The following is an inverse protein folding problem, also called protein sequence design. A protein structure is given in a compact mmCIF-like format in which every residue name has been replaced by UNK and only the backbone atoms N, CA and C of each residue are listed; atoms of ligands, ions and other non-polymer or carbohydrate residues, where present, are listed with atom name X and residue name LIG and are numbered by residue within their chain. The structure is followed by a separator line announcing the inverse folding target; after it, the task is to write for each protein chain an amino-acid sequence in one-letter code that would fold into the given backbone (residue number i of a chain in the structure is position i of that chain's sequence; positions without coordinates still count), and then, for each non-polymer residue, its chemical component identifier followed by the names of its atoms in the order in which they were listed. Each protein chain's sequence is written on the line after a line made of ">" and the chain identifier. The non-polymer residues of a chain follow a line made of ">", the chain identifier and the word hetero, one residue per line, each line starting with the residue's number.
data_IF_768051003915
#
_entry.id   IF_768051003915
#
_cell.length_a   1.000
_cell.length_b   1.000
_cell.length_c   1.000
_cell.angle_alpha   90.00
_cell.angle_beta   90.00
_cell.angle_gamma   90.00
#
_symmetry.space_group_name_H-M   'P 1'
#
loop_
_entity.id
_entity.type
_entity.pdbx_description
1 polymer ?
#
# COMPACT_ATOMS: atom_id res chain seq x y z
N UNK A 1 12.52 -11.88 28.52
CA UNK A 1 12.35 -11.84 27.68
C UNK A 1 11.19 -12.22 26.29
N UNK A 2 10.47 -11.82 25.95
CA UNK A 2 9.22 -11.85 25.50
C UNK A 2 9.53 -12.77 24.66
N UNK A 3 9.50 -13.93 24.42
CA UNK A 3 8.98 -14.94 23.69
C UNK A 3 7.77 -14.68 22.29
N UNK A 4 8.65 -14.29 20.80
CA UNK A 4 7.77 -14.16 20.37
C UNK A 4 6.78 -15.17 19.66
N UNK A 5 5.52 -14.32 19.55
CA UNK A 5 4.83 -15.36 19.02
C UNK A 5 5.11 -16.27 18.03
N UNK A 6 4.57 -18.13 18.17
CA UNK A 6 4.90 -18.86 16.68
C UNK A 6 4.81 -18.76 15.78
N UNK A 7 4.12 -17.83 14.92
CA UNK A 7 3.78 -17.41 13.53
C UNK A 7 4.80 -16.63 12.96
N UNK A 8 5.62 -15.99 13.86
CA UNK A 8 6.38 -14.56 13.58
C UNK A 8 7.93 -15.66 13.18
N UNK A 9 8.50 -14.27 11.92
CA UNK A 9 9.64 -14.55 11.85
C UNK A 9 10.91 -15.11 12.73
N UNK A 10 11.45 -16.32 13.01
CA UNK A 10 12.53 -16.82 14.36
C UNK A 10 13.72 -15.64 14.40
N UNK A 11 14.33 -15.41 13.01
CA UNK A 11 14.99 -14.61 12.72
C UNK A 11 14.98 -13.46 12.63
N UNK A 12 16.02 -12.90 13.45
CA UNK A 12 15.90 -12.00 14.20
C UNK A 12 16.98 -10.78 12.90
N UNK A 13 16.99 -10.05 11.58
CA UNK A 13 17.76 -9.09 11.27
C UNK A 13 18.09 -7.51 12.24
N UNK A 14 19.12 -7.47 12.83
CA UNK A 14 19.81 -6.40 13.38
C UNK A 14 19.62 -5.09 12.55
N UNK A 15 20.08 -5.36 11.12
CA UNK A 15 20.23 -4.42 10.62
C UNK A 15 18.77 -4.58 9.20
N UNK A 16 17.64 -4.11 9.33
CA UNK A 16 16.92 -4.54 8.15
C UNK A 16 17.08 -3.93 7.30
N UNK A 17 17.64 -3.15 6.34
CA UNK A 17 18.04 -2.19 5.75
C UNK A 17 18.80 -3.18 4.58
N UNK A 18 19.66 -3.97 5.73
CA UNK A 18 20.21 -5.26 4.15
C UNK A 18 19.74 -6.24 3.85
N UNK A 19 18.19 -5.96 3.76
CA UNK A 19 17.61 -6.54 3.03
C UNK A 19 16.78 -6.32 2.03
N UNK A 20 16.89 -5.00 1.76
CA UNK A 20 16.47 -4.32 0.55
C UNK A 20 17.43 -4.44 -0.62
N UNK A 21 16.36 -4.88 -1.47
CA UNK A 21 16.83 -5.31 -3.03
C UNK A 21 17.49 -4.13 -3.63
N UNK A 22 19.20 -4.72 -3.85
CA UNK A 22 19.56 -3.74 -4.76
C UNK A 22 20.13 -4.41 -5.78
N UNK A 23 19.68 -4.70 -6.69
CA UNK A 23 20.21 -5.22 -8.35
C UNK A 23 21.25 -4.40 -8.49
N UNK A 24 21.74 -3.37 -8.77
CA UNK A 24 22.96 -2.66 -9.29
C UNK A 24 24.04 -2.87 -8.10
N UNK A 25 24.11 -3.54 -6.89
CA UNK A 25 25.38 -3.78 -5.70
C UNK A 25 24.98 -5.16 -6.04
N UNK A 26 24.19 -5.96 -6.01
CA UNK A 26 24.28 -7.16 -5.47
C UNK A 26 24.48 -8.10 -6.28
N UNK A 27 24.68 -9.75 -6.48
CA UNK A 27 24.03 -10.54 -7.77
C UNK A 27 22.60 -10.93 -7.04
N UNK A 28 22.02 -11.47 -7.80
CA UNK A 28 21.25 -12.45 -6.95
C UNK A 28 21.56 -13.46 -6.22
N UNK A 29 20.89 -13.87 -5.48
CA UNK A 29 20.82 -15.08 -4.64
C UNK A 29 20.71 -16.43 -4.90
N UNK A 30 21.84 -17.26 -4.84
CA UNK A 30 22.22 -18.77 -5.80
C UNK A 30 21.24 -19.56 -6.13
N UNK A 31 20.51 -20.02 -5.12
CA UNK A 31 19.48 -20.76 -5.84
C UNK A 31 17.80 -19.79 -6.36
N UNK A 32 18.02 -18.34 -6.54
CA UNK A 32 16.76 -17.66 -7.84
C UNK A 32 16.96 -17.86 -8.44
N UNK A 33 17.89 -18.36 -9.21
CA UNK A 33 17.93 -18.57 -11.01
C UNK A 33 17.23 -20.01 -11.03
N UNK A 34 17.22 -20.88 -10.37
CA UNK A 34 16.77 -22.15 -10.54
C UNK A 34 15.31 -21.86 -10.08
N UNK A 35 14.98 -21.10 -9.53
CA UNK A 35 13.24 -20.71 -8.97
C UNK A 35 12.29 -20.77 -9.97
N UNK A 36 11.16 -21.34 -10.08
CA UNK A 36 10.04 -21.46 -10.64
C UNK A 36 9.52 -20.19 -11.16
N UNK A 37 9.45 -18.95 -9.53
CA UNK A 37 9.21 -17.81 -9.90
C UNK A 37 10.03 -17.04 -10.02
N UNK A 38 11.19 -16.91 -10.72
CA UNK A 38 12.08 -16.08 -10.86
C UNK A 38 11.66 -15.28 -11.93
N UNK A 39 11.20 -15.24 -13.14
CA UNK A 39 10.66 -14.19 -14.14
C UNK A 39 9.32 -13.54 -13.66
N UNK A 40 9.07 -14.26 -12.31
CA UNK A 40 7.59 -13.12 -11.73
C UNK A 40 8.36 -12.34 -10.73
N UNK A 41 9.19 -13.04 -9.66
CA UNK A 41 10.00 -12.62 -9.05
C UNK A 41 11.09 -11.24 -8.94
N UNK A 42 11.75 -11.70 -9.84
CA UNK A 42 13.17 -10.87 -10.66
C UNK A 42 14.21 -11.32 -9.70
N UNK A 43 14.17 -12.18 -8.89
CA UNK A 43 15.16 -13.04 -8.12
C UNK A 43 15.71 -11.73 -6.50
N UNK A 44 16.33 -11.91 -5.92
CA UNK A 44 16.69 -10.90 -4.44
C UNK A 44 17.96 -10.63 -4.51
N UNK A 45 18.69 -9.46 -4.38
CA UNK A 45 19.55 -8.72 -4.53
C UNK A 45 20.13 -7.95 -2.99
N UNK A 46 20.19 -9.32 -1.81
CA UNK A 46 20.32 -7.94 -0.81
C UNK A 46 21.73 -8.22 -0.24
N UNK A 47 22.14 -7.28 0.68
CA UNK A 47 23.44 -7.74 1.46
C UNK A 47 22.92 -8.51 2.91
N UNK A 48 22.24 -8.83 3.40
CA UNK A 48 21.75 -9.70 4.36
C UNK A 48 22.21 -11.08 4.67
N UNK A 49 23.11 -11.66 3.59
CA UNK A 49 23.49 -13.08 3.52
C UNK A 49 22.66 -14.07 3.18
N UNK A 50 21.16 -13.82 2.41
CA UNK A 50 20.45 -14.45 1.82
C UNK A 50 21.16 -15.38 0.65
N UNK A 51 22.19 -16.82 0.99
CA UNK A 51 22.83 -17.05 0.28
C UNK A 51 22.02 -18.43 -1.01
N UNK A 52 20.41 -19.00 -0.46
CA UNK A 52 20.40 -19.54 -1.52
C UNK A 52 19.44 -18.83 -1.69
N UNK A 53 18.27 -18.48 -1.41
CA UNK A 53 16.93 -17.63 -2.37
C UNK A 53 16.20 -17.27 -0.97
N UNK A 54 14.95 -16.55 -0.80
CA UNK A 54 13.72 -16.37 -0.03
C UNK A 54 13.21 -17.45 1.09
N UNK A 55 13.95 -18.58 0.38
CA UNK A 55 13.46 -19.55 1.57
C UNK A 55 14.18 -19.45 2.94
N UNK A 56 14.85 -18.25 2.27
CA UNK A 56 16.13 -18.19 4.12
C UNK A 56 15.68 -17.21 4.94
N UNK A 57 14.20 -16.95 4.22
CA UNK A 57 13.70 -16.28 5.33
C UNK A 57 12.27 -16.55 5.30
N UNK A 58 11.86 -17.99 5.45
CA UNK A 58 11.07 -18.94 5.94
C UNK A 58 11.42 -19.47 6.97
N UNK A 59 11.05 -18.57 8.04
CA UNK A 59 11.71 -18.78 9.58
C UNK A 59 10.59 -19.17 10.78
N UNK A 60 9.44 -19.20 10.65
CA UNK A 60 8.64 -19.75 11.38
C UNK A 60 8.98 -20.51 12.57
N UNK A 61 9.38 -20.73 13.67
CA UNK A 61 9.52 -21.63 14.52
C UNK A 61 8.21 -22.77 14.68
N UNK A 62 6.85 -21.98 14.69
CA UNK A 62 5.73 -23.56 14.27
C UNK A 62 5.26 -22.92 12.68
N UNK A 63 5.44 -24.12 12.05
CA UNK A 63 4.82 -24.09 11.07
C UNK A 63 3.00 -24.75 10.61
N UNK A 64 3.00 -24.82 11.79
CA UNK A 64 1.31 -25.35 12.07
C UNK A 64 0.39 -24.10 12.17
N UNK A 65 1.01 -23.03 12.32
CA UNK A 65 0.80 -21.42 12.78
C UNK A 65 1.38 -20.36 12.14
N UNK A 66 2.33 -20.69 11.32
CA UNK A 66 2.97 -19.82 10.42
C UNK A 66 2.22 -19.30 9.25
N UNK A 67 2.31 -17.79 9.34
CA UNK A 67 1.61 -16.86 8.37
C UNK A 67 1.90 -16.50 7.08
N UNK A 68 3.10 -16.64 6.79
CA UNK A 68 3.68 -16.52 5.51
C UNK A 68 3.80 -17.35 4.48
N UNK A 69 3.42 -17.02 3.45
CA UNK A 69 3.03 -17.54 2.30
C UNK A 69 4.93 -18.61 1.73
N UNK A 70 4.89 -19.46 2.37
CA UNK A 70 5.85 -20.06 2.35
C UNK A 70 6.05 -21.29 2.04
N UNK A 71 7.01 -21.68 0.87
CA UNK A 71 7.13 -23.18 0.17
C UNK A 71 7.42 -24.81 1.35
N UNK A 72 8.11 -23.90 2.48
CA UNK A 72 8.29 -25.09 3.81
C UNK A 72 7.09 -25.53 4.54
N UNK A 73 5.64 -24.79 4.56
CA UNK A 73 4.54 -25.27 4.60
C UNK A 73 3.68 -25.39 2.94
N UNK A 74 3.95 -26.74 2.69
CA UNK A 74 3.58 -26.44 1.58
C UNK A 74 1.77 -26.62 1.39
N UNK A 75 1.06 -27.50 2.46
CA UNK A 75 -0.25 -27.36 2.49
C UNK A 75 -0.73 -25.69 2.52
N UNK A 76 -0.01 -24.95 3.48
CA UNK A 76 -0.57 -23.73 3.89
C UNK A 76 -0.05 -22.83 2.05
N UNK A 77 0.95 -22.87 1.68
CA UNK A 77 1.41 -22.60 0.38
C UNK A 77 0.46 -22.69 -1.01
N UNK A 78 -0.28 -24.03 -0.61
CA UNK A 78 -1.15 -24.36 -2.03
C UNK A 78 -2.12 -23.76 -1.71
N UNK A 79 -3.05 -23.39 -0.48
CA UNK A 79 -4.07 -23.16 0.19
C UNK A 79 -4.01 -21.36 -0.50
N UNK A 80 -2.93 -20.53 -0.01
CA UNK A 80 -2.60 -19.40 -0.40
C UNK A 80 -2.97 -19.15 -2.34
N UNK A 81 -2.18 -20.06 -2.94
CA UNK A 81 -2.05 -19.66 -4.36
C UNK A 81 -3.20 -20.45 -5.10
N UNK A 82 -4.18 -21.41 -4.30
CA UNK A 82 -5.74 -21.59 -4.86
C UNK A 82 -6.36 -20.47 -4.51
N UNK A 83 -6.37 -19.14 -3.31
CA UNK A 83 -7.31 -18.15 -2.98
C UNK A 83 -7.06 -17.12 -4.08
N UNK A 84 -5.50 -16.99 -4.68
CA UNK A 84 -5.53 -15.84 -5.61
C UNK A 84 -5.04 -16.71 -6.73
N UNK A 85 -5.63 -17.80 -6.84
CA UNK A 85 -5.48 -18.22 -8.73
C UNK A 85 -3.70 -18.18 -9.28
N UNK A 86 -2.79 -18.22 -8.31
CA UNK A 86 -1.45 -18.02 -8.56
C UNK A 86 -1.00 -16.57 -8.78
N UNK A 87 0.37 -16.65 -8.66
CA UNK A 87 0.86 -15.32 -8.72
C UNK A 87 1.06 -14.17 -9.89
N UNK A 88 0.70 -14.32 -11.24
CA UNK A 88 0.94 -13.83 -12.16
C UNK A 88 -0.67 -13.02 -12.09
N UNK A 89 -0.57 -11.48 -12.29
CA UNK A 89 -1.28 -10.45 -12.52
C UNK A 89 -2.60 -10.44 -13.77
N UNK A 90 -1.80 -11.21 -14.83
CA UNK A 90 -2.40 -11.52 -15.98
C UNK A 90 -3.55 -12.14 -15.69
N UNK A 91 -4.31 -13.11 -14.97
CA UNK A 91 -4.97 -14.36 -14.75
C UNK A 91 -6.59 -13.72 -14.69
N UNK A 92 -6.50 -12.34 -14.39
CA UNK A 92 -7.81 -11.57 -14.24
C UNK A 92 -8.54 -11.15 -15.33
N UNK A 93 -9.58 -11.24 -15.50
CA UNK A 93 -10.78 -10.49 -16.22
C UNK A 93 -10.52 -9.09 -16.71
N UNK A 94 -10.95 -8.24 -18.55
CA UNK A 94 -10.57 -6.86 -18.52
C UNK A 94 -11.61 -6.88 -18.55
N UNK A 95 -11.56 -5.36 -17.69
CA UNK A 95 -12.75 -4.82 -17.34
C UNK A 95 -13.00 -3.35 -18.45
N UNK A 96 -14.53 -2.76 -18.34
CA UNK A 96 -14.82 -1.74 -18.95
C UNK A 96 -13.31 -0.48 -18.01
N UNK A 97 -13.48 0.46 -18.71
CA UNK A 97 -12.90 1.32 -18.70
C UNK A 97 -14.11 2.17 -17.73
N UNK A 98 -14.15 2.78 -16.60
CA UNK A 98 -14.84 3.75 -16.08
C UNK A 98 -14.73 4.87 -15.81
N UNK A 99 -15.37 5.87 -16.40
CA UNK A 99 -15.29 7.10 -16.34
C UNK A 99 -14.29 8.08 -14.52
N UNK A 100 -12.98 8.62 -14.68
CA UNK A 100 -12.32 9.02 -13.73
C UNK A 100 -13.35 10.29 -13.04
N UNK A 101 -13.16 10.45 -12.04
CA UNK A 101 -13.63 11.32 -11.50
C UNK A 101 -12.99 12.78 -11.66
N UNK A 102 -12.77 14.16 -11.85
CA UNK A 102 -11.49 15.16 -11.46
C UNK A 102 -11.78 15.34 -9.96
N UNK A 103 -10.36 15.15 -9.63
CA UNK A 103 -10.24 15.43 -8.16
C UNK A 103 -9.05 16.47 -8.11
N UNK A 104 -9.74 17.08 -6.76
CA UNK A 104 -8.92 18.43 -6.63
C UNK A 104 -7.30 17.69 -6.51
N UNK A 105 -5.98 18.78 -6.56
CA UNK A 105 -4.79 18.27 -5.98
C UNK A 105 -5.01 18.07 -4.22
N UNK A 106 -5.58 18.51 -3.27
CA UNK A 106 -5.33 18.43 -2.24
C UNK A 106 -7.03 17.91 -1.53
N UNK A 107 -7.29 16.92 -0.71
CA UNK A 107 -8.60 16.37 -0.12
C UNK A 107 -8.43 16.06 1.11
N UNK A 108 -8.79 16.49 2.02
CA UNK A 108 -9.13 16.56 3.39
C UNK A 108 -9.58 15.05 4.15
N UNK A 109 -8.93 14.24 4.30
CA UNK A 109 -9.20 12.70 5.21
C UNK A 109 -9.89 13.05 6.05
N UNK A 110 -11.10 12.79 6.59
CA UNK A 110 -12.15 12.77 7.47
C UNK A 110 -12.28 11.33 8.36
N UNK A 111 -11.90 11.01 9.50
CA UNK A 111 -12.19 9.88 10.51
C UNK A 111 -13.23 9.48 11.06
N UNK A 112 -14.10 10.98 11.22
CA UNK A 112 -15.13 10.80 12.41
C UNK A 112 -15.84 12.05 12.78
N UNK A 113 -16.90 12.15 13.65
CA UNK A 113 -17.72 13.38 13.67
C UNK A 113 -17.27 13.98 14.93
N UNK A 114 -16.45 12.95 15.32
CA UNK A 114 -16.50 13.71 17.04
C UNK A 114 -15.66 14.80 17.43
N UNK A 115 -16.18 15.83 18.08
CA UNK A 115 -16.01 16.86 18.55
C UNK A 115 -15.98 18.12 17.48
N UNK A 116 -16.86 17.52 16.57
CA UNK A 116 -17.00 18.25 15.53
C UNK A 116 -19.18 18.88 15.90
N UNK A 117 -19.75 19.60 15.19
CA UNK A 117 -21.23 20.05 15.14
C UNK A 117 -21.56 20.80 13.98
N UNK A 118 -20.64 21.01 13.33
CA UNK A 118 -21.39 21.15 11.75
C UNK A 118 -20.86 20.57 10.87
N UNK A 119 -21.13 20.15 9.49
CA UNK A 119 -20.63 19.19 7.93
C UNK A 119 -19.10 20.34 8.22
N UNK A 120 -18.21 19.39 7.50
CA UNK A 120 -16.88 20.59 6.72
C UNK A 120 -17.58 20.75 5.52
N UNK A 121 -17.48 21.60 4.97
CA UNK A 121 -18.14 22.73 3.44
C UNK A 121 -16.91 22.34 2.75
N UNK A 122 -16.73 21.26 2.36
CA UNK A 122 -15.62 20.43 1.20
C UNK A 122 -16.66 19.78 -0.21
N UNK A 123 -16.03 20.34 -1.22
CA UNK A 123 -17.18 19.35 -2.61
C UNK A 123 -16.32 17.80 -2.88
N UNK A 124 -15.18 17.77 -1.77
CA UNK A 124 -14.62 16.14 -1.92
C UNK A 124 -13.91 16.10 -0.81
N UNK A 125 -14.54 14.95 -0.12
CA UNK A 125 -13.90 14.35 1.21
C UNK A 125 -13.51 12.80 0.83
N UNK A 126 -11.92 12.76 1.64
CA UNK A 126 -11.78 11.75 1.78
C UNK A 126 -12.39 10.64 2.98
N UNK A 127 -12.78 9.66 3.21
CA UNK A 127 -13.07 8.80 4.43
C UNK A 127 -12.26 7.29 4.50
N UNK A 128 -11.51 6.59 5.56
CA UNK A 128 -11.08 5.58 5.84
C UNK A 128 -12.27 4.39 5.67
N UNK A 129 -12.22 3.05 4.73
CA UNK A 129 -12.82 2.22 4.13
C UNK A 129 -13.23 1.36 5.48
N UNK A 130 -12.38 1.31 6.27
CA UNK A 130 -12.49 0.93 8.32
C UNK A 130 -13.57 1.35 8.67
N UNK A 131 -13.66 2.98 8.78
CA UNK A 131 -14.58 3.78 9.00
C UNK A 131 -16.09 3.44 8.52
N UNK A 132 -15.99 2.89 7.11
CA UNK A 132 -17.66 2.62 6.67
C UNK A 132 -18.08 1.12 6.99
N UNK A 133 -17.17 0.46 7.05
CA UNK A 133 -17.30 -1.19 6.87
C UNK A 133 -16.96 -2.00 8.37
N UNK A 134 -17.86 -2.56 8.73
CA UNK A 134 -17.94 -3.14 10.10
C UNK A 134 -16.98 -4.26 9.94
N UNK A 135 -15.86 -4.72 9.91
CA UNK A 135 -14.91 -5.69 9.37
C UNK A 135 -15.22 -6.58 10.27
N UNK A 136 -15.78 -6.88 11.23
CA UNK A 136 -16.28 -7.77 12.35
C UNK A 136 -17.62 -8.46 11.98
N UNK A 137 -18.46 -7.74 11.44
CA UNK A 137 -19.47 -7.96 10.80
C UNK A 137 -19.63 -8.17 9.63
N UNK A 138 -19.31 -7.70 8.75
CA UNK A 138 -18.64 -7.83 7.16
C UNK A 138 -20.25 -6.70 6.63
N UNK A 139 -20.73 -5.93 7.69
CA UNK A 139 -21.55 -4.64 7.08
C UNK A 139 -21.06 -3.46 7.10
N UNK A 140 -21.91 -2.81 6.20
CA UNK A 140 -21.83 -1.33 5.74
C UNK A 140 -22.67 -0.55 7.43
N UNK A 141 -21.94 0.49 8.08
CA UNK A 141 -22.00 1.17 9.39
C UNK A 141 -23.11 1.74 8.97
N UNK A 142 -23.46 2.09 7.43
CA UNK A 142 -24.63 3.45 7.15
C UNK A 142 -25.58 2.43 5.65
N UNK A 143 -26.32 2.95 5.72
CA UNK A 143 -27.33 2.10 4.46
C UNK A 143 -27.55 3.23 3.17
N UNK A 144 -27.58 4.56 3.62
CA UNK A 144 -28.18 6.01 2.92
C UNK A 144 -26.94 6.98 2.70
N UNK A 145 -27.06 7.76 1.91
CA UNK A 145 -26.19 8.72 1.60
C UNK A 145 -26.07 9.65 2.68
N UNK A 146 -27.33 10.01 3.20
CA UNK A 146 -27.77 10.55 4.32
C UNK A 146 -27.04 10.56 5.28
N UNK A 147 -27.55 9.14 5.88
CA UNK A 147 -26.89 8.41 6.54
C UNK A 147 -25.64 8.61 6.77
N UNK A 148 -24.49 8.51 5.41
CA UNK A 148 -23.33 8.79 5.30
C UNK A 148 -23.04 9.79 5.93
N UNK A 149 -23.50 10.80 5.20
CA UNK A 149 -23.61 12.20 5.32
C UNK A 149 -23.90 12.78 6.91
N UNK A 150 -23.89 12.20 7.69
CA UNK A 150 -24.44 12.44 8.95
C UNK A 150 -23.52 12.04 10.10
N UNK A 151 -23.01 10.47 9.46
CA UNK A 151 -22.34 10.07 10.39
C UNK A 151 -20.87 10.79 10.55
N UNK A 152 -20.28 11.64 8.74
CA UNK A 152 -19.20 12.29 8.85
C UNK A 152 -19.02 13.81 9.32
N UNK A 153 -20.71 14.44 9.39
CA UNK A 153 -20.33 15.54 9.33
C UNK A 153 -20.44 16.06 8.14
N UNK A 154 -20.05 15.78 6.28
CA UNK A 154 -20.13 15.41 5.26
C UNK A 154 -21.13 16.59 4.74
N UNK A 155 -21.54 17.36 3.50
CA UNK A 155 -22.41 17.76 2.63
C UNK A 155 -22.99 16.55 2.14
N UNK A 156 -24.26 16.67 1.97
CA UNK A 156 -25.01 15.44 0.80
C UNK A 156 -24.33 15.00 -0.40
N UNK A 157 -24.02 16.30 -0.84
CA UNK A 157 -23.77 16.92 -2.20
C UNK A 157 -22.04 16.37 -2.80
N UNK A 158 -21.08 16.67 -1.39
CA UNK A 158 -19.75 16.53 -1.53
C UNK A 158 -19.40 14.88 -2.60
N UNK A 159 -18.59 14.95 -3.19
CA UNK A 159 -17.91 13.43 -3.68
C UNK A 159 -17.37 12.81 -2.61
N UNK A 160 -17.21 11.82 -2.74
CA UNK A 160 -16.79 10.97 -1.69
C UNK A 160 -15.55 9.80 -2.12
N UNK A 161 -14.26 9.87 -1.73
CA UNK A 161 -13.64 9.05 -1.70
C UNK A 161 -13.28 8.09 -0.59
N UNK A 162 -13.39 6.91 -0.78
CA UNK A 162 -12.68 6.06 0.00
C UNK A 162 -11.38 5.26 -0.22
N UNK A 163 -10.58 5.41 1.50
CA UNK A 163 -9.35 5.34 1.79
C UNK A 163 -9.78 3.91 1.83
N UNK A 164 -8.76 3.05 1.35
CA UNK A 164 -7.87 1.94 1.79
C UNK A 164 -6.95 1.39 2.01
N UNK A 165 -6.09 2.77 2.29
CA UNK A 165 -5.26 2.51 3.37
C UNK A 165 -5.51 2.25 4.80
N UNK A 166 -4.62 1.40 5.31
CA UNK A 166 -5.14 1.30 7.13
C UNK A 166 -3.82 0.41 7.67
N UNK A 167 -3.86 -0.40 8.95
CA UNK A 167 -2.84 -0.81 9.63
C UNK A 167 -3.01 -2.38 8.81
N UNK A 168 -2.32 -3.04 8.71
CA UNK A 168 -2.10 -4.53 8.83
C UNK A 168 -3.16 -5.37 8.96
N UNK A 169 -3.85 -5.30 10.27
CA UNK A 169 -4.68 -6.10 10.66
C UNK A 169 -6.68 -6.04 9.95
N UNK A 170 -6.08 -4.20 9.81
CA UNK A 170 -7.71 -4.09 9.81
C UNK A 170 -7.90 -4.18 7.74
N UNK A 171 -6.74 -4.47 7.83
CA UNK A 171 -6.81 -4.92 6.06
C UNK A 171 -6.76 -5.94 5.74
N UNK A 172 -6.71 -6.90 6.52
CA UNK A 172 -6.28 -8.31 6.02
C UNK A 172 -8.21 -9.19 6.95
N UNK A 173 -8.41 -8.09 7.68
CA UNK A 173 -10.04 -8.63 8.15
C UNK A 173 -10.78 -8.29 6.39
N UNK A 174 -10.40 -7.22 6.33
CA UNK A 174 -11.28 -6.88 4.07
C UNK A 174 -11.11 -8.11 3.71
N UNK A 175 -10.11 -8.90 3.93
CA UNK A 175 -9.49 -9.97 3.32
C UNK A 175 -10.45 -11.47 3.24
N UNK A 176 -10.57 -11.30 4.65
CA UNK A 176 -11.35 -12.74 5.30
C UNK A 176 -12.49 -12.81 4.92
N UNK A 177 -13.40 -11.45 4.70
CA UNK A 177 -14.99 -11.30 4.23
C UNK A 177 -15.25 -12.29 3.29
N UNK A 178 -16.17 -13.21 3.06
CA UNK A 178 -17.01 -13.87 2.00
C UNK A 178 -18.17 -13.08 1.55
N UNK A 179 -18.25 -11.56 2.17
CA UNK A 179 -19.38 -11.28 1.30
C UNK A 179 -18.77 -9.94 0.85
N UNK A 180 -17.86 -9.67 0.37
CA UNK A 180 -17.16 -8.67 -0.40
C UNK A 180 -17.98 -7.86 -1.50
N UNK A 181 -18.06 -8.78 -2.09
CA UNK A 181 -19.15 -8.74 -3.88
C UNK A 181 -20.44 -7.66 -3.33
N UNK A 182 -20.91 -8.04 -2.36
CA UNK A 182 -22.52 -7.34 -1.41
C UNK A 182 -21.62 -6.32 -0.90
N UNK A 183 -20.91 -5.79 -0.46
CA UNK A 183 -20.44 -4.55 0.29
C UNK A 183 -19.76 -3.58 -0.37
N UNK A 184 -19.05 -4.37 -1.55
CA UNK A 184 -18.69 -2.97 -3.01
C UNK A 184 -20.04 -2.77 -3.55
N UNK A 185 -21.20 -4.01 -4.01
CA UNK A 185 -22.80 -3.25 -4.53
C UNK A 185 -22.86 -2.14 -3.53
N UNK A 186 -22.97 -2.25 -2.18
CA UNK A 186 -23.59 -1.90 -1.06
C UNK A 186 -22.82 0.08 -1.37
N UNK A 187 -21.52 -0.25 -1.27
CA UNK A 187 -20.32 0.96 -1.34
C UNK A 187 -21.16 1.88 -2.58
N UNK A 188 -21.08 1.31 -3.72
CA UNK A 188 -21.47 1.98 -5.17
C UNK A 188 -23.14 2.48 -4.56
N UNK A 189 -24.01 1.55 -4.16
CA UNK A 189 -25.44 2.20 -3.61
C UNK A 189 -25.20 3.66 -2.76
N UNK A 190 -24.18 3.87 -2.15
CA UNK A 190 -24.11 5.06 -1.34
C UNK A 190 -23.54 6.00 -2.07
N UNK A 191 -23.12 5.80 -3.64
CA UNK A 191 -22.84 7.23 -4.02
C UNK A 191 -21.24 7.75 -4.09
N UNK A 192 -20.70 6.37 -3.41
CA UNK A 192 -19.30 6.43 -3.54
C UNK A 192 -18.26 6.97 -4.71
N UNK A 193 -17.77 7.88 -4.52
CA UNK A 193 -16.95 8.49 -6.27
C UNK A 193 -16.13 7.63 -6.85
N UNK A 194 -15.06 7.29 -5.65
CA UNK A 194 -13.69 6.35 -6.00
C UNK A 194 -13.32 5.45 -4.85
N UNK A 195 -12.94 4.96 -4.84
CA UNK A 195 -11.87 4.14 -3.49
C UNK A 195 -10.65 3.89 -3.70
N UNK A 196 -9.94 3.67 -3.56
CA UNK A 196 -8.40 3.43 -3.46
C UNK A 196 -8.43 1.62 -2.98
N UNK A 197 -8.00 0.92 -3.78
CA UNK A 197 -7.59 -0.24 -3.32
C UNK A 197 -6.88 -0.66 -2.15
N UNK A 198 -7.09 -1.38 -1.05
CA UNK A 198 -6.61 -1.50 -0.06
C UNK A 198 -4.99 -2.27 -0.16
N UNK A 199 -4.26 -1.55 0.91
CA UNK A 199 -2.53 -1.41 0.66
C UNK A 199 -1.77 -2.72 0.68
N UNK A 200 -2.04 -4.11 0.58
CA UNK A 200 -1.72 -5.22 1.48
C UNK A 200 -0.26 -4.77 1.58
N UNK A 201 0.17 -4.98 2.93
CA UNK A 201 1.89 -5.00 2.81
C UNK A 201 3.01 -5.98 2.10
N UNK A 202 4.00 -5.09 1.63
CA UNK A 202 5.15 -5.93 1.06
C UNK A 202 6.44 -5.82 1.94
N UNK A 203 6.57 -6.97 2.81
CA UNK A 203 7.73 -6.84 3.57
C UNK A 203 8.90 -7.23 3.15
N UNK A 204 10.28 -6.73 3.88
CA UNK A 204 11.82 -7.27 3.89
C UNK A 204 12.04 -8.62 4.42
N UNK A 205 11.50 -8.74 5.38
CA UNK A 205 11.99 -10.48 6.36
C UNK A 205 11.39 -10.85 5.56
N UNK A 206 10.34 -11.32 4.55
CA UNK A 206 9.71 -12.21 4.06
C UNK A 206 10.29 -12.95 2.83
N UNK A 207 9.46 -14.59 2.47
CA UNK A 207 10.06 -14.53 0.99
C UNK A 207 9.12 -14.11 0.23
N UNK A 208 9.86 -14.10 -0.93
CA UNK A 208 9.07 -12.87 -2.06
C UNK A 208 8.12 -13.64 -2.32
N UNK A 209 6.86 -14.86 -2.28
CA UNK A 209 5.97 -15.92 -2.61
C UNK A 209 4.83 -14.58 -1.54
N UNK A 210 5.37 -14.31 -0.54
CA UNK A 210 4.38 -13.48 0.31
C UNK A 210 4.44 -12.29 -0.11
N UNK A 211 5.20 -11.17 -0.55
CA UNK A 211 5.50 -10.58 -1.56
C UNK A 211 3.95 -10.27 -2.88
N UNK A 212 4.27 -11.12 -3.47
CA UNK A 212 3.93 -11.73 -4.62
C UNK A 212 2.20 -11.77 -4.39
N UNK A 213 1.91 -12.54 -3.15
CA UNK A 213 0.76 -12.56 -2.90
C UNK A 213 -0.04 -11.64 -2.42
N UNK A 214 0.39 -10.80 -1.92
CA UNK A 214 -0.10 -9.46 -1.27
C UNK A 214 -0.22 -8.71 -2.97
N UNK A 215 0.53 -8.24 -3.64
CA UNK A 215 0.32 -7.90 -4.79
C UNK A 215 -0.70 -7.99 -5.57
N UNK A 216 -1.02 -9.42 -5.63
CA UNK A 216 -2.15 -10.02 -6.40
C UNK A 216 -3.44 -9.78 -5.89
N UNK A 217 -3.64 -9.93 -4.11
CA UNK A 217 -4.47 -9.22 -3.33
C UNK A 217 -4.98 -8.28 -4.08
N UNK A 218 -4.04 -6.99 -3.95
CA UNK A 218 -4.58 -5.78 -4.48
C UNK A 218 -5.15 -5.38 -5.52
N UNK A 219 -4.48 -6.14 -6.80
CA UNK A 219 -4.88 -6.39 -7.98
C UNK A 219 -6.58 -7.30 -8.10
N UNK A 220 -6.51 -7.90 -7.40
CA UNK A 220 -8.24 -8.68 -6.89
C UNK A 220 -8.85 -8.05 -6.59
N UNK A 221 -8.83 -7.36 -5.43
CA UNK A 221 -9.88 -6.71 -4.94
C UNK A 221 -9.91 -5.44 -5.32
N UNK A 222 -9.09 -4.34 -6.33
CA UNK A 222 -9.57 -3.44 -7.10
C UNK A 222 -10.42 -3.96 -8.44
N UNK A 223 -9.87 -4.79 -8.84
CA UNK A 223 -10.87 -5.43 -10.13
C UNK A 223 -12.11 -5.81 -9.38
N UNK A 224 -12.28 -6.50 -8.10
CA UNK A 224 -13.67 -6.27 -7.70
C UNK A 224 -14.25 -5.19 -7.26
N UNK A 225 -14.21 -3.80 -7.19
CA UNK A 225 -14.57 -2.61 -7.38
C UNK A 225 -15.19 -2.04 -8.61
N UNK A 226 -14.03 -2.51 -9.81
CA UNK A 226 -14.42 -2.01 -11.08
C UNK A 226 -15.04 -3.03 -12.01
N UNK A 227 -15.07 -4.14 -11.60
CA UNK A 227 -16.16 -5.13 -11.70
C UNK A 227 -17.71 -4.15 -11.77
N UNK A 228 -17.89 -4.25 -10.59
CA UNK A 228 -19.03 -3.63 -9.61
C UNK A 228 -19.21 -2.47 -10.02
N UNK A 229 -18.70 -1.39 -10.86
CA UNK A 229 -18.90 0.02 -11.76
C UNK A 229 -18.28 0.90 -10.84
N UNK A 230 -17.61 0.66 -9.59
CA UNK A 230 -16.83 1.76 -8.65
C UNK A 230 -15.58 2.09 -9.35
N UNK A 231 -15.37 2.83 -9.80
CA UNK A 231 -13.82 3.59 -9.97
C UNK A 231 -13.00 3.83 -8.83
N UNK A 232 -11.84 2.76 -9.04
CA UNK A 232 -11.06 2.46 -8.05
C UNK A 232 -9.42 3.10 -8.56
N UNK A 233 -8.93 3.65 -7.75
CA UNK A 233 -7.31 3.76 -7.52
C UNK A 233 -6.25 2.59 -7.69
N UNK A 234 -5.91 1.86 -7.97
CA UNK A 234 -5.23 0.56 -7.97
C UNK A 234 -3.72 1.20 -7.38
N UNK A 235 -3.89 0.69 -5.96
CA UNK A 235 -2.48 0.40 -5.30
C UNK A 235 -1.62 -0.18 -5.56
N UNK A 236 -0.29 0.48 -5.79
CA UNK A 236 0.88 -0.13 -6.68
C UNK A 236 2.40 -0.18 -5.47
N UNK A 237 1.84 -1.11 -4.86
CA UNK A 237 2.80 -1.49 -3.47
C UNK A 237 3.87 -2.31 -4.07
N UNK A 238 4.99 -1.99 -3.45
CA UNK A 238 6.18 -3.32 -4.39
C UNK A 238 7.55 -2.78 -4.00
N UNK A 239 8.03 -4.14 -3.54
CA UNK A 239 9.35 -3.81 -2.79
C UNK A 239 10.60 -4.07 -3.85
N UNK A 240 10.72 -4.46 -4.59
CA UNK A 240 11.60 -4.31 -5.67
C UNK A 240 11.58 -3.29 -7.14
N UNK A 241 12.84 -3.06 -7.83
CA UNK A 241 12.04 -2.90 -9.42
C UNK A 241 11.69 -3.78 -10.30
N UNK A 242 11.53 -5.01 -9.98
CA UNK A 242 11.03 -5.99 -10.62
C UNK A 242 9.80 -5.94 -10.40
N UNK A 243 9.08 -5.49 -9.17
CA UNK A 243 7.49 -5.36 -8.72
C UNK A 243 7.14 -4.07 -9.71
N UNK A 244 7.78 -2.85 -10.19
CA UNK A 244 7.56 -2.00 -10.48
C UNK A 244 7.21 -1.90 -12.22
N UNK A 245 8.22 -2.97 -12.39
CA UNK A 245 8.15 -3.78 -13.69
C UNK A 245 7.06 -3.82 -14.10
N UNK A 246 6.61 -5.10 -13.17
CA UNK A 246 5.32 -5.72 -13.32
C UNK A 246 4.25 -4.70 -13.40
N UNK A 247 4.21 -3.85 -12.26
CA UNK A 247 3.08 -2.97 -12.20
C UNK A 247 2.70 -2.23 -13.66
N UNK A 248 3.92 -1.70 -14.28
CA UNK A 248 4.09 -0.78 -15.38
C UNK A 248 3.58 -1.58 -16.96
N UNK A 249 3.98 -2.96 -17.11
CA UNK A 249 3.32 -3.93 -18.23
C UNK A 249 2.07 -4.19 -17.90
N UNK A 250 1.55 -4.03 -16.52
CA UNK A 250 -0.13 -4.34 -16.43
C UNK A 250 -0.34 -3.57 -16.82
N UNK A 251 -0.39 -2.40 -16.40
CA UNK A 251 -0.47 -1.03 -16.16
C UNK A 251 -1.02 -0.78 -17.83
N UNK A 252 0.25 -0.92 -18.65
CA UNK A 252 0.44 -0.22 -20.16
C UNK A 252 -1.07 -0.99 -20.53
N UNK A 253 -0.83 -2.31 -20.16
CA UNK A 253 -1.61 -3.49 -21.35
C UNK A 253 -3.08 -3.20 -21.07
N UNK A 254 -3.25 -2.57 -19.83
CA UNK A 254 -4.81 -2.82 -19.51
C UNK A 254 -5.10 -0.66 -19.07
N UNK A 255 -5.65 -0.49 -19.95
CA UNK A 255 -6.27 0.77 -20.33
C UNK A 255 -7.35 1.39 -18.84
N UNK A 256 -8.14 0.05 -19.10
CA UNK A 256 -9.01 0.83 -17.63
C UNK A 256 -8.25 1.23 -16.30
N UNK A 257 -7.14 0.75 -16.18
CA UNK A 257 -6.59 1.40 -14.83
C UNK A 257 -6.07 2.61 -15.46
N UNK A 258 -6.75 3.58 -14.95
CA UNK A 258 -6.24 5.28 -15.24
C UNK A 258 -6.00 5.95 -13.69
N UNK A 259 -6.11 5.24 -12.84
CA UNK A 259 -5.50 5.96 -11.50
C UNK A 259 -5.20 5.06 -11.07
N UNK A 260 -3.90 5.38 -10.55
CA UNK A 260 -2.86 4.79 -9.10
C UNK A 260 -2.81 5.15 -7.92
N UNK A 261 -2.91 4.13 -6.87
CA UNK A 261 -2.37 4.58 -5.45
C UNK A 261 -1.43 4.24 -4.70
N UNK A 262 -0.76 5.34 -3.76
CA UNK A 262 0.26 4.82 -3.34
C UNK A 262 0.75 5.72 -1.28
N UNK A 263 1.20 4.90 -0.95
CA UNK A 263 1.04 5.96 0.20
C UNK A 263 2.33 5.84 1.04
N UNK A 264 2.76 6.89 1.41
CA UNK A 264 4.01 7.12 2.13
C UNK A 264 4.14 7.80 3.29
N UNK A 265 2.83 7.49 4.04
CA UNK A 265 2.76 7.44 5.48
C UNK A 265 3.39 6.61 6.72
N UNK A 266 3.29 5.30 6.02
CA UNK A 266 4.42 4.03 6.53
C UNK A 266 5.41 4.08 5.97
N UNK A 267 6.28 3.23 6.77
CA UNK A 267 7.82 3.39 6.30
C UNK A 267 7.96 4.04 4.90
N UNK A 268 7.34 3.65 3.92
CA UNK A 268 7.60 3.98 2.74
C UNK A 268 8.34 5.24 2.00
N UNK A 269 7.72 6.37 3.14
CA UNK A 269 8.02 7.27 3.12
C UNK A 269 9.65 7.74 3.98
N UNK A 270 10.23 6.91 4.69
CA UNK A 270 11.29 7.45 5.63
C UNK A 270 12.68 6.84 4.98
N UNK A 271 13.37 7.65 4.83
CA UNK A 271 15.01 8.02 5.30
C UNK A 271 15.18 7.56 3.25
N UNK A 272 16.22 6.96 3.17
CA UNK A 272 16.74 6.73 1.71
C UNK A 272 15.48 5.85 0.37
N UNK A 273 14.93 5.24 1.41
CA UNK A 273 13.32 4.29 0.38
C UNK A 273 12.71 5.12 0.03
N UNK A 274 11.87 6.21 0.67
CA UNK A 274 11.18 7.46 -0.05
C UNK A 274 11.65 7.83 -1.23
N UNK A 275 12.82 7.76 -1.37
CA UNK A 275 13.83 8.20 -2.76
C UNK A 275 13.64 7.24 -3.97
N UNK A 276 13.90 6.10 -3.20
CA UNK A 276 13.64 4.72 -4.46
C UNK A 276 11.89 4.81 -4.91
N UNK A 277 10.94 4.44 -3.74
CA UNK A 277 10.08 4.66 -4.30
C UNK A 277 9.48 5.52 -5.79
N UNK A 278 9.95 6.75 -5.02
CA UNK A 278 9.66 8.28 -5.55
C UNK A 278 10.53 8.08 -6.94
N UNK A 279 11.47 7.34 -7.25
CA UNK A 279 12.17 7.06 -8.47
C UNK A 279 11.22 6.45 -9.44
N UNK A 280 11.07 5.03 -8.63
CA UNK A 280 10.60 4.04 -9.17
C UNK A 280 8.68 4.38 -9.82
N UNK A 281 8.42 5.03 -8.90
CA UNK A 281 6.80 5.57 -9.66
C UNK A 281 7.00 6.38 -10.79
N UNK A 282 8.14 7.20 -10.91
CA UNK A 282 8.18 8.31 -12.03
C UNK A 282 8.56 7.34 -13.38
N UNK A 283 9.59 6.49 -12.77
CA UNK A 283 9.59 5.00 -13.99
C UNK A 283 8.36 4.68 -14.33
N UNK A 284 7.91 3.80 -13.34
CA UNK A 284 6.23 3.72 -13.59
C UNK A 284 5.65 4.04 -14.78
N UNK A 285 5.42 5.31 -14.51
CA UNK A 285 4.39 6.37 -15.20
C UNK A 285 5.29 6.11 -16.52
N UNK A 286 6.20 6.41 -16.94
CA UNK A 286 7.43 6.35 -18.02
C UNK A 286 6.70 5.50 -18.69
N UNK A 287 7.28 3.87 -18.11
CA UNK A 287 7.28 3.21 -18.72
C UNK A 287 5.83 2.69 -19.21
N UNK A 288 4.55 2.97 -18.70
CA UNK A 288 3.68 2.89 -19.17
C UNK A 288 2.86 3.37 -20.23
N UNK A 289 4.07 5.33 -20.65
CA UNK A 289 3.62 5.52 -22.07
C UNK A 289 2.38 6.42 -22.21
N UNK A 290 1.71 6.45 -21.08
CA UNK A 290 0.39 7.39 -21.43
C UNK A 290 -0.16 7.96 -19.86
N UNK A 291 -0.92 9.00 -19.73
CA UNK A 291 -1.25 9.45 -19.06
C UNK A 291 -1.95 9.01 -17.69
N UNK A 292 -1.79 8.79 -16.51
CA UNK A 292 -2.15 8.60 -15.47
C UNK A 292 -2.34 9.62 -14.54
N UNK A 293 -3.48 9.34 -13.75
CA UNK A 293 -3.47 10.04 -12.72
C UNK A 293 -2.98 9.35 -11.48
N UNK A 294 -2.65 10.06 -10.09
CA UNK A 294 -1.82 9.50 -9.18
C UNK A 294 -2.93 9.80 -7.22
N UNK A 295 -3.50 9.23 -6.68
CA UNK A 295 -4.10 9.23 -5.57
C UNK A 295 -2.62 9.20 -4.66
N UNK A 296 -2.52 9.80 -3.81
CA UNK A 296 -1.20 9.81 -2.45
C UNK A 296 -1.54 9.88 -1.15
N UNK A 297 -1.07 9.26 -0.24
CA UNK A 297 -0.99 8.96 0.99
C UNK A 297 0.24 10.00 2.12
N UNK A 298 0.63 10.79 2.64
CA UNK A 298 1.61 10.68 3.27
C UNK A 298 2.75 11.77 2.25
N UNK A 299 3.96 11.82 2.63
CA UNK A 299 5.29 11.93 1.59
C UNK A 299 5.55 13.78 0.70
N UNK A 300 4.73 14.50 1.28
CA UNK A 300 4.38 16.00 1.12
C UNK A 300 5.84 16.34 0.42
N UNK A 301 6.85 16.01 0.55
CA UNK A 301 8.14 16.65 0.25
C UNK A 301 8.59 16.27 -1.01
N UNK A 302 7.73 15.15 -1.32
CA UNK A 302 7.85 14.41 -2.89
C UNK A 302 6.60 14.02 -3.60
N UNK A 303 5.80 15.28 -3.54
CA UNK A 303 4.74 15.69 -3.97
C UNK A 303 5.11 16.89 -5.77
N UNK A 304 6.17 17.19 -5.88
CA UNK A 304 6.43 18.16 -6.77
C UNK A 304 7.58 17.02 -8.19
N UNK A 305 7.75 15.99 -7.62
CA UNK A 305 8.17 15.33 -8.40
C UNK A 305 7.57 14.12 -9.40
N UNK A 306 6.40 14.02 -8.20
CA UNK A 306 4.98 13.04 -8.49
C UNK A 306 4.15 13.75 -9.55
N UNK A 307 4.60 15.36 -9.65
CA UNK A 307 3.45 15.69 -10.10
C UNK A 307 4.32 15.88 -11.76
N UNK A 308 5.48 16.19 -11.83
CA UNK A 308 6.04 15.98 -13.21
C UNK A 308 5.63 14.82 -13.76
N UNK A 309 5.17 13.47 -13.05
CA UNK A 309 5.74 12.52 -13.99
C UNK A 309 3.81 12.03 -14.07
N UNK A 310 3.12 12.20 -13.09
CA UNK A 310 1.38 12.28 -13.38
C UNK A 310 0.65 13.06 -14.20
N UNK A 311 -0.17 13.01 -15.07
CA UNK A 311 -1.11 13.66 -15.16
C UNK A 311 -1.84 14.73 -14.30
N UNK A 312 -1.89 13.96 -13.17
CA UNK A 312 -2.78 14.69 -12.10
C UNK A 312 -2.31 13.87 -10.59
N UNK A 313 -1.84 14.56 -9.66
CA UNK A 313 -1.61 14.15 -8.26
C UNK A 313 -2.41 14.51 -7.20
N UNK A 314 -3.46 13.86 -6.42
CA UNK A 314 -4.37 13.83 -5.37
C UNK A 314 -3.68 13.43 -4.14
N UNK A 315 -3.82 14.77 -3.54
CA UNK A 315 -3.72 14.05 -2.11
C UNK A 315 -4.22 13.72 -1.03
N UNK A 316 -4.67 12.55 -0.46
CA UNK A 316 -5.36 12.37 0.47
C UNK A 316 -4.60 12.87 2.04
N UNK A 317 -5.09 14.35 2.50
CA UNK A 317 -4.05 15.06 3.75
C UNK A 317 -5.02 14.39 4.73
N UNK A 318 -4.54 14.18 5.43
CA UNK A 318 -4.64 13.40 7.27
C UNK A 318 -4.03 14.69 8.46
N UNK A 319 -3.47 15.30 8.20
CA UNK A 319 -3.08 16.15 9.30
C UNK A 319 -3.71 17.44 9.71
N UNK A 320 -4.92 17.84 8.80
CA UNK A 320 -5.75 18.63 9.21
C UNK A 320 -6.69 18.40 9.80
N UNK A 321 -7.18 16.81 9.84
CA UNK A 321 -8.07 16.40 10.97
C UNK A 321 -7.46 15.68 12.02
N UNK A 322 -6.12 15.06 12.14
CA UNK A 322 -5.25 14.49 13.32
C UNK A 322 -4.75 15.46 14.23
N UNK A 323 -4.53 16.88 13.85
CA UNK A 323 -3.76 17.88 13.95
C UNK A 323 -4.87 18.87 15.12
N UNK A 324 -5.97 18.84 14.16
CA UNK A 324 -7.40 19.68 14.84
C UNK A 324 -7.98 18.49 16.19
N UNK A 325 -7.38 17.65 15.94
CA UNK A 325 -7.79 16.71 17.37
C UNK A 325 -7.19 17.13 18.40
N UNK A 326 -5.50 17.43 18.12
CA UNK A 326 -5.02 17.49 18.84
C UNK A 326 -4.52 19.33 19.76
N UNK A 327 -5.46 19.82 19.06
CA UNK A 327 -5.82 21.12 18.84
C UNK A 327 -4.60 22.20 18.67
N UNK A 328 -4.28 22.01 17.71
CA UNK A 328 -3.11 21.88 16.78
C UNK A 328 -3.85 23.08 15.99
N UNK A 329 -3.10 24.38 15.75
CA UNK A 329 -3.48 25.44 14.18
C UNK A 329 -2.68 25.37 13.67
N UNK A 330 -2.95 25.04 12.38
CA UNK A 330 -1.56 25.54 11.21
C UNK A 330 -1.40 27.20 10.73
N UNK A 331 -0.06 27.24 10.35
CA UNK A 331 -0.13 28.03 9.79
C UNK A 331 1.26 28.06 8.68
N UNK A 332 1.43 29.08 8.24
CA UNK A 332 2.45 29.64 7.46
C UNK A 332 3.44 30.52 7.91
N UNK A 333 4.37 29.74 7.93
CA UNK A 333 5.67 31.31 8.59
C UNK A 333 6.23 32.36 6.86
N UNK A 334 6.77 33.17 7.63
CA UNK A 334 7.48 34.21 6.38
C UNK A 334 7.94 33.74 4.79
N UNK A 335 8.62 32.40 4.97
CA UNK A 335 9.25 31.90 3.90
C UNK A 335 8.21 30.41 3.43
N UNK A 336 6.87 30.73 3.44
CA UNK A 336 5.71 30.39 3.24
C UNK A 336 5.96 28.29 3.84
N UNK A 337 6.45 27.98 4.60
CA UNK A 337 6.67 26.83 4.83
C UNK A 337 5.45 26.63 6.22
N UNK A 338 4.47 25.17 6.18
CA UNK A 338 3.66 24.59 7.02
C UNK A 338 4.18 24.81 8.60
N UNK A 339 4.12 25.40 9.68
CA UNK A 339 4.19 25.45 11.16
C UNK A 339 2.36 24.88 11.42
N UNK A 340 3.09 24.71 12.58
CA UNK A 340 1.89 24.02 13.56
C UNK A 340 1.71 24.54 15.40
N UNK A 341 1.02 25.08 15.75
CA UNK A 341 0.87 25.83 17.20
C UNK A 341 0.14 25.82 17.81
N UNK A 342 -0.05 25.74 19.68
CA UNK A 342 -1.07 25.39 20.05
C UNK A 342 -1.89 26.04 19.93
N UNK A 343 -3.36 25.33 20.01
CA UNK A 343 -4.51 26.58 20.38
C UNK A 343 -5.54 26.13 20.79
N UNK A 344 -5.10 25.70 22.21
CA UNK A 344 -6.23 25.56 23.23
C UNK A 344 -7.86 25.94 22.92
N UNK A 345 -8.38 25.14 23.04
CA UNK A 345 -9.72 25.57 23.14
C UNK A 345 -10.42 24.44 24.64
N UNK A 346 -11.52 25.55 24.98
CA UNK A 346 -12.12 24.96 26.06
C UNK A 346 -12.97 23.57 26.24
N UNK A 347 -12.60 22.91 27.14
CA UNK A 347 -13.50 21.44 27.51
C UNK A 347 -15.05 21.74 26.97
N UNK A 348 -15.27 20.78 26.07
CA UNK A 348 -16.42 20.67 24.97
C UNK A 348 -16.69 21.36 23.72
N UNK A 349 -15.83 22.48 23.70
CA UNK A 349 -15.61 23.16 22.69
C UNK A 349 -15.40 22.87 21.18
N UNK A 350 -16.39 22.78 20.15
CA UNK A 350 -16.39 22.21 19.17
C UNK A 350 -15.07 23.10 18.25
N UNK A 351 -14.59 21.97 17.52
CA UNK A 351 -13.77 21.96 16.59
C UNK A 351 -13.59 22.36 15.14
N UNK A 352 -14.65 22.73 14.74
CA UNK A 352 -14.77 22.97 13.59
C UNK A 352 -14.76 24.09 12.98
N UNK A 353 -14.30 25.08 13.40
CA UNK A 353 -13.40 26.38 12.98
C UNK A 353 -12.30 26.56 12.86
N UNK A 354 -11.71 25.37 13.66
CA UNK A 354 -9.84 25.09 13.39
C UNK A 354 -10.25 23.98 12.52
N UNK A 355 -10.88 23.03 12.29
CA UNK A 355 -10.47 22.06 10.87
C UNK A 355 -11.13 22.91 9.95
N UNK A 356 -11.81 23.89 9.49
CA UNK A 356 -12.00 24.48 8.27
C UNK A 356 -10.68 25.09 8.28
N UNK A 357 -10.37 26.29 9.10
CA UNK A 357 -9.07 26.97 9.19
C UNK A 357 -7.69 26.17 8.60
N UNK A 358 -7.37 24.64 9.39
CA UNK A 358 -6.25 24.21 9.14
C UNK A 358 -6.92 23.08 7.47
N UNK A 359 -7.70 22.54 7.19
CA UNK A 359 -7.91 22.32 5.91
C UNK A 359 -7.13 23.61 4.76
N UNK A 360 -8.22 24.97 5.07
CA UNK A 360 -7.93 25.94 4.24
C UNK A 360 -6.39 26.15 3.98
N UNK A 361 -5.41 26.20 5.02
CA UNK A 361 -4.19 26.86 5.41
C UNK A 361 -3.20 25.35 4.35
N UNK A 362 -3.45 24.40 5.01
CA UNK A 362 -2.67 23.41 4.28
C UNK A 362 -3.08 22.94 3.08
N UNK A 363 -4.10 23.09 2.69
CA UNK A 363 -4.43 23.22 0.65
C UNK A 363 -3.51 24.24 0.03
N UNK A 364 -3.60 25.24 0.88
CA UNK A 364 -2.79 26.72 0.58
C UNK A 364 -1.58 26.04 0.16
N UNK A 365 -1.02 25.86 1.21
CA UNK A 365 0.64 24.92 1.56
C UNK A 365 0.88 24.08 0.47
N UNK A 366 0.16 23.25 0.27
CA UNK A 366 0.25 22.17 -0.58
C UNK A 366 0.28 22.06 -1.68
N UNK A 367 -0.79 23.12 -2.50
CA UNK A 367 -1.16 23.09 -3.92
C UNK A 367 0.65 24.50 -4.47
N UNK A 368 0.95 25.39 -3.42
CA UNK A 368 2.14 26.16 -3.43
C UNK A 368 3.24 24.69 -3.33
N UNK A 369 3.60 23.90 -3.07
CA UNK A 369 4.75 23.03 -3.12
C UNK A 369 4.40 22.47 -4.39
N UNK A 370 3.47 22.00 -4.72
CA UNK A 370 2.71 21.07 -5.56
C UNK A 370 3.75 21.78 -7.23
N UNK A 371 3.51 22.76 -6.97
CA UNK A 371 4.05 24.00 -8.18
C UNK A 371 5.32 24.41 -8.24
N UNK A 372 5.88 23.72 -7.33
CA UNK A 372 7.68 23.92 -7.03
C UNK A 372 8.39 23.87 -8.23
N UNK A 373 9.21 24.02 -8.86
CA UNK A 373 10.29 23.55 -9.74
C UNK A 373 11.02 22.25 -8.88
N UNK A 374 10.84 21.24 -9.31
CA UNK A 374 11.65 19.97 -8.44
C UNK A 374 12.44 20.21 -9.07
N UNK A 375 13.56 19.84 -8.13
CA UNK A 375 15.30 19.43 -8.14
C UNK A 375 15.27 18.74 -8.87
N UNK A 376 16.15 18.05 -9.82
CA UNK A 376 16.53 17.33 -11.02
C UNK A 376 17.37 16.17 -9.96
N UNK A 377 16.33 14.99 -9.69
CA UNK A 377 16.87 14.08 -9.32
C UNK A 377 17.92 13.00 -9.92
N UNK A 378 18.89 13.08 -9.23
CA UNK A 378 20.05 12.12 -9.84
C UNK A 378 19.04 10.75 -9.72
N UNK A 379 19.23 9.95 -10.41
CA UNK A 379 18.55 8.25 -10.57
C UNK A 379 20.09 7.74 -9.73
N UNK A 380 19.38 6.54 -8.64
CA UNK A 380 20.68 6.86 -7.89
C UNK A 380 21.09 5.02 -8.73
N UNK A 381 22.00 5.48 -9.36
CA UNK A 381 22.63 4.50 -10.30
C UNK A 381 23.93 3.96 -9.63
N UNK A 382 23.66 3.13 -8.57
CA UNK A 382 24.91 2.71 -7.66
C UNK A 382 25.69 2.08 -7.98
N UNK A 383 26.40 2.20 -9.17
CA UNK A 383 27.39 1.21 -10.12
C UNK A 383 28.87 1.63 -8.92
N UNK A 384 28.90 0.13 -8.21
CA UNK A 384 30.36 0.04 -7.88
C UNK A 384 31.02 -0.85 -8.53
N UNK A 385 32.14 -0.96 -9.26
CA UNK A 385 32.95 -0.98 -10.23
C UNK A 385 32.65 -2.61 -10.24
N UNK A 386 32.75 -3.49 -11.53
CA UNK A 386 33.10 -4.90 -11.18
C UNK A 386 34.50 -5.29 -11.60
N UNK A 387 35.02 -5.86 -10.14
CA UNK A 387 35.93 -7.06 -10.14
C UNK A 387 35.55 -8.42 -11.11
N UNK A 388 36.09 -8.50 -11.90
CA UNK A 388 35.64 -10.08 -12.99
C UNK A 388 36.47 -11.32 -12.27
N UNK A 389 35.46 -12.31 -11.70
CA UNK A 389 36.14 -13.83 -12.14
C UNK A 389 35.20 -14.82 -11.78
N UNK A 390 34.22 -15.48 -12.23
CA UNK A 390 34.64 -17.02 -12.98
C UNK A 390 35.12 -18.02 -11.79
N UNK A 391 33.83 -18.84 -11.77
CA UNK A 391 34.14 -20.10 -11.87
C UNK A 391 32.66 -20.92 -11.98
N UNK A 392 32.44 -21.35 -13.14
CA UNK A 392 31.58 -22.84 -12.84
C UNK A 392 32.12 -23.82 -12.46
N UNK A 393 31.37 -24.67 -12.17
CA UNK A 393 31.43 -26.11 -12.17
C UNK A 393 30.37 -26.95 -10.85
N UNK A 394 29.82 -27.75 -11.18
CA UNK A 394 28.65 -28.42 -10.97
C UNK A 394 29.39 -29.68 -10.00
N UNK A 395 28.36 -29.96 -9.13
CA UNK A 395 28.48 -31.15 -8.05
C UNK A 395 26.88 -31.38 -7.46
N UNK A 396 26.27 -32.54 -8.09
CA UNK A 396 25.02 -32.55 -8.14
C UNK A 396 25.05 -33.81 -6.71
N UNK A 397 24.06 -34.07 -6.03
CA UNK A 397 23.83 -34.95 -5.47
C UNK A 397 22.27 -35.26 -5.05
N UNK A 398 21.42 -35.43 -5.42
CA UNK A 398 20.58 -35.65 -5.20
C UNK A 398 19.96 -36.69 -4.33
N UNK A 399 19.34 -37.02 -3.31
CA UNK A 399 18.32 -38.03 -3.13
C UNK A 399 16.93 -37.95 -2.74
N UNK A 400 15.69 -38.13 -3.15
CA UNK A 400 14.37 -37.77 -2.68
C UNK A 400 14.03 -39.07 -1.74
N UNK A 401 12.90 -39.14 -0.61
CA UNK A 401 12.20 -40.18 -0.39
C UNK A 401 11.76 -40.43 1.17
N UNK A 402 10.62 -39.76 1.68
CA UNK A 402 9.03 -40.60 1.15
C UNK A 402 8.33 -39.61 2.40
N UNK A 403 6.98 -39.92 1.39
CA UNK A 403 5.56 -39.66 2.05
C UNK A 403 4.69 -39.62 3.38
N UNK A 404 3.64 -38.51 3.23
CA UNK A 404 2.66 -38.80 3.30
C UNK A 404 2.29 -38.85 4.76
N UNK A 405 1.07 -37.93 4.99
CA UNK A 405 -0.35 -37.86 5.11
C UNK A 405 -1.45 -37.22 6.07
N UNK A 406 -2.30 -36.57 5.79
CA UNK A 406 -3.74 -36.22 6.19
C UNK A 406 -3.69 -35.25 6.69
N UNK A 407 -5.29 -34.73 6.34
CA UNK A 407 -5.42 -32.98 6.46
C UNK A 407 -6.17 -32.30 7.49
N UNK A 408 -6.29 -31.80 8.18
CA UNK A 408 -7.61 -30.43 8.78
C UNK A 408 -6.89 -29.14 8.70
N UNK A 409 -7.70 -28.60 7.78
CA UNK A 409 -7.84 -27.05 8.04
C UNK A 409 -8.23 -26.25 8.59
N UNK A 410 -7.31 -25.37 9.70
CA UNK A 410 -8.02 -24.64 10.91
C UNK A 410 -7.45 -23.43 10.31
N UNK A 411 -9.13 -22.07 10.04
CA UNK A 411 -8.74 -20.86 9.91
C UNK A 411 -8.18 -20.22 10.89
N UNK A 412 -6.69 -19.69 10.80
CA UNK A 412 -5.82 -19.00 12.23
C UNK A 412 -6.14 -17.59 11.89
N UNK A 413 -6.61 -17.00 12.46
CA UNK A 413 -6.57 -15.16 12.37
C UNK A 413 -5.46 -14.24 12.40
N UNK A 414 -5.20 -13.45 12.22
CA UNK A 414 -3.85 -12.91 11.88
C UNK A 414 -3.55 -11.81 12.95
N UNK A 415 -1.86 -11.58 13.39
CA UNK A 415 -1.50 -10.50 14.03
C UNK A 415 -0.34 -10.18 13.70
N UNK A 416 0.04 -9.08 12.30
CA UNK A 416 1.47 -9.14 11.97
C UNK A 416 1.86 -8.21 12.48
N UNK A 417 2.28 -7.98 13.89
CA UNK A 417 2.79 -6.91 14.64
C UNK A 417 4.37 -6.32 14.37
N UNK A 418 4.74 -7.86 14.74
CA UNK A 418 6.15 -7.65 14.78
C UNK A 418 7.23 -7.49 13.48
N UNK A 419 6.62 -7.95 12.59
CA UNK A 419 7.17 -8.70 11.11
C UNK A 419 8.46 -6.70 10.69
N UNK A 420 9.08 -6.98 9.93
CA UNK A 420 9.56 -5.82 10.08
C UNK A 420 9.02 -5.28 8.22
N UNK A 421 8.19 -4.44 7.75
CA UNK A 421 7.77 -3.83 6.96
C UNK A 421 9.07 -3.59 5.71
N UNK A 422 8.65 -3.18 4.62
CA UNK A 422 9.97 -3.02 3.94
C UNK A 422 10.63 -1.69 4.12
N UNK A 423 10.30 -1.04 5.20
CA UNK A 423 11.09 0.36 5.70
C UNK A 423 10.94 0.37 6.92
N UNK A 424 11.70 0.72 7.92
CA UNK A 424 12.48 0.54 9.02
C UNK A 424 11.25 0.77 10.58
N UNK A 425 11.49 0.32 11.53
CA UNK A 425 11.34 0.43 12.89
C UNK A 425 11.88 1.77 13.56
#
# INVERSE_FOLDING_TARGET
>A
MSVRPAHEPSRIFRQPQRLWDDPAVHTPALGCRGCKDFGICGGLHTEAGIFLDCHDLCTCTDKTKCDMVCRFNPTHFVARMREIDGLDLGTLPRLEELPLPSLPPVVPLIHHKYSRSIPLNEAVVAIPLCELVDLGRGQLHVRTRDELSARFLVPAEAAIIVSGVDKDPIIERWWELDNRPVLVAQLRKLGITMVTAPNYSVLTDVPRTDNLHAMKRIFMVWSEFAAAGLPAALHVNARTEHDYKRWAELIRERPEIGVVAFEFATGCGRGERITFHTSQLMLLARRVGRPLDMVVRGGLHILPQLTQAFRRVTLLETQSFSRTQRRRRAYLNEAGRLHWAPSPTEVGAPLDELLAHNVKVIRMAMEMAMQEPSKPMRFVQRTKGVAPNRNDEAGQISFFDNAQLAIRAQVVTTKREDMIPATKA
#
